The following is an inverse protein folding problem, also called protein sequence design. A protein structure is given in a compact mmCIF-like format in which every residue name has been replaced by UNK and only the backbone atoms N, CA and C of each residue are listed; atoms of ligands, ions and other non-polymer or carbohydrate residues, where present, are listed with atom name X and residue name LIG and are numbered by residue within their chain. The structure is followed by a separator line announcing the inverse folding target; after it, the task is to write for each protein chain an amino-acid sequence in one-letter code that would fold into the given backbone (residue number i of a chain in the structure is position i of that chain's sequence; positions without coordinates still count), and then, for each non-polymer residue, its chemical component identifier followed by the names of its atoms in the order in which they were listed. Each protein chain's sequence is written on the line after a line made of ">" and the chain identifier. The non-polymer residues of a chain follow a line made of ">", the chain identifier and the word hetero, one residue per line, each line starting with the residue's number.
data_IF_431625131071
#
_entry.id   IF_431625131071
#
_cell.length_a   1.000
_cell.length_b   1.000
_cell.length_c   1.000
_cell.angle_alpha   90.00
_cell.angle_beta   90.00
_cell.angle_gamma   90.00
#
_symmetry.space_group_name_H-M   'P 1'
#
loop_
_entity.id
_entity.type
_entity.pdbx_description
1 polymer ?
#
# COMPACT_ATOMS: atom_id res chain seq x y z
N UNK A 1 -4.32 -7.92 22.15
CA UNK A 1 -4.59 -7.64 23.36
C UNK A 1 -3.81 -8.55 24.54
N UNK A 2 -4.19 -9.85 24.40
CA UNK A 2 -3.42 -10.97 25.45
C UNK A 2 -2.23 -11.06 25.23
N UNK A 3 -1.57 -10.92 23.85
CA UNK A 3 -0.64 -11.24 23.46
C UNK A 3 0.88 -10.02 23.85
N UNK A 4 0.08 -8.79 23.87
CA UNK A 4 0.80 -7.29 24.66
C UNK A 4 1.01 -7.64 26.20
N UNK A 5 -0.02 -8.49 26.88
CA UNK A 5 0.13 -7.82 28.06
C UNK A 5 1.07 -9.43 28.71
N UNK A 6 0.76 -10.50 27.96
CA UNK A 6 1.99 -11.88 28.21
C UNK A 6 3.26 -11.40 27.99
N UNK A 7 3.66 -10.18 26.71
CA UNK A 7 5.07 -9.99 26.28
C UNK A 7 5.42 -9.23 27.30
N UNK A 8 4.72 -7.96 28.36
CA UNK A 8 5.01 -7.18 29.02
C UNK A 8 5.04 -7.63 30.55
N UNK A 9 4.90 -8.75 30.81
CA UNK A 9 5.66 -9.30 31.87
C UNK A 9 7.16 -10.13 31.67
N UNK A 10 7.65 -9.87 30.47
CA UNK A 10 9.08 -10.59 30.36
C UNK A 10 10.06 -9.30 31.03
N UNK A 11 10.75 -9.27 31.87
CA UNK A 11 11.53 -8.42 31.52
C UNK A 11 12.78 -7.93 29.95
N UNK A 12 12.26 -6.92 29.25
CA UNK A 12 12.84 -6.60 27.72
C UNK A 12 13.06 -4.86 28.41
N UNK A 13 14.41 -4.41 27.65
CA UNK A 13 14.66 -3.18 27.81
C UNK A 13 13.36 -2.17 27.25
N UNK A 14 12.86 -0.93 27.60
CA UNK A 14 11.82 -0.45 27.36
C UNK A 14 11.76 0.39 25.24
N UNK A 15 12.68 -0.03 24.88
CA UNK A 15 13.30 0.51 23.44
C UNK A 15 12.55 -0.85 22.69
N UNK A 16 13.01 -2.27 23.58
CA UNK A 16 12.75 -3.44 22.61
C UNK A 16 11.51 -3.97 22.66
N UNK A 17 10.91 -3.64 23.79
CA UNK A 17 9.49 -3.63 23.66
C UNK A 17 8.21 -2.87 22.89
N UNK A 18 8.89 -1.81 22.55
CA UNK A 18 8.29 -0.78 22.01
C UNK A 18 8.88 -1.26 20.18
N UNK A 19 9.70 -1.96 20.00
CA UNK A 19 10.06 -2.36 18.82
C UNK A 19 9.50 -3.63 18.23
N UNK A 20 9.02 -4.49 19.43
CA UNK A 20 8.53 -6.11 18.77
C UNK A 20 7.09 -5.69 19.06
N UNK A 21 6.33 -4.78 19.49
CA UNK A 21 5.30 -4.11 19.86
C UNK A 21 4.77 -3.71 18.28
N UNK A 22 5.69 -2.91 17.89
CA UNK A 22 5.80 -2.16 16.28
C UNK A 22 5.06 -3.03 15.52
N UNK A 23 6.08 -3.91 15.00
CA UNK A 23 5.95 -5.18 14.47
C UNK A 23 5.22 -5.59 13.99
N UNK A 24 4.39 -6.60 15.40
CA UNK A 24 3.40 -6.84 15.56
C UNK A 24 2.29 -5.98 14.54
N UNK A 25 1.77 -5.38 15.96
CA UNK A 25 0.47 -4.14 15.28
C UNK A 25 0.78 -3.90 13.58
N UNK A 26 1.97 -3.34 13.35
CA UNK A 26 2.27 -3.25 11.92
C UNK A 26 1.52 -4.28 10.71
N UNK A 27 2.38 -5.71 11.02
CA UNK A 27 1.63 -6.93 10.73
C UNK A 27 0.76 -7.34 10.65
N UNK A 28 -0.36 -7.09 11.67
CA UNK A 28 -1.60 -7.53 11.56
C UNK A 28 -2.25 -6.55 10.64
N UNK A 29 -1.67 -5.05 11.01
CA UNK A 29 -2.49 -4.02 9.71
C UNK A 29 -2.20 -4.51 8.54
N UNK A 30 -1.16 -4.56 8.57
CA UNK A 30 -0.86 -4.93 6.54
C UNK A 30 -1.48 -5.78 6.14
N UNK A 31 -2.24 -7.30 6.49
CA UNK A 31 -2.59 -8.85 6.29
C UNK A 31 -3.95 -8.45 6.43
N UNK A 32 -4.48 -7.10 7.25
CA UNK A 32 -5.89 -6.83 6.82
C UNK A 32 -6.29 -6.12 5.70
N UNK A 33 -5.18 -4.84 5.78
CA UNK A 33 -5.84 -4.11 4.46
C UNK A 33 -5.37 -4.98 3.42
N UNK A 34 -4.08 -5.77 3.01
CA UNK A 34 -3.68 -5.99 1.77
C UNK A 34 -4.43 -7.73 1.34
N UNK A 35 -4.94 -8.11 2.39
CA UNK A 35 -5.06 -10.03 2.26
C UNK A 35 -6.50 -9.85 1.21
N UNK A 36 -7.37 -9.09 1.08
CA UNK A 36 -8.38 -8.44 0.18
C UNK A 36 -7.44 -8.18 -1.26
N UNK A 37 -6.62 -7.48 -1.50
CA UNK A 37 -5.99 -6.89 -2.69
C UNK A 37 -5.76 -8.00 -2.99
N UNK A 38 -4.60 -8.76 -2.32
CA UNK A 38 -3.89 -9.76 -2.66
C UNK A 38 -4.36 -11.11 -3.24
N UNK A 39 -6.05 -11.26 -2.25
CA UNK A 39 -7.23 -12.15 -2.81
C UNK A 39 -7.54 -12.04 -4.90
N UNK A 40 -7.94 -10.68 -4.75
CA UNK A 40 -8.45 -10.08 -5.68
C UNK A 40 -7.43 -10.32 -6.97
N UNK A 41 -5.93 -9.79 -6.75
CA UNK A 41 -5.01 -10.04 -7.63
C UNK A 41 -4.75 -11.26 -8.22
N UNK A 42 -4.42 -11.93 -7.35
CA UNK A 42 -3.53 -13.08 -7.96
C UNK A 42 -4.70 -14.53 -8.00
N UNK A 43 -5.65 -14.10 -6.99
CA UNK A 43 -6.61 -15.83 -6.60
C UNK A 43 -7.62 -15.47 -7.29
N UNK A 44 -8.34 -14.39 -7.38
CA UNK A 44 -9.71 -14.03 -8.15
C UNK A 44 -9.55 -14.36 -9.55
N UNK A 45 -10.65 -15.39 -10.11
CA UNK A 45 -10.95 -15.69 -11.26
C UNK A 45 -9.87 -16.89 -11.80
N UNK A 46 -8.62 -17.54 -10.94
CA UNK A 46 -7.65 -18.27 -11.55
C UNK A 46 -7.77 -19.49 -11.09
N UNK A 47 -8.75 -19.99 -10.00
CA UNK A 47 -8.60 -21.52 -9.36
C UNK A 47 -10.00 -22.07 -9.95
N UNK A 48 -11.01 -21.16 -10.97
CA UNK A 48 -12.03 -21.52 -11.09
C UNK A 48 -12.38 -22.77 -11.85
N UNK A 49 -11.60 -22.90 -12.31
CA UNK A 49 -11.87 -24.45 -13.86
C UNK A 49 -12.46 -24.11 -15.05
N UNK A 50 -13.60 -24.76 -15.19
CA UNK A 50 -14.43 -24.56 -16.64
C UNK A 50 -15.55 -24.68 -16.67
N UNK A 51 -16.55 -24.30 -17.21
CA UNK A 51 -18.09 -24.37 -17.24
C UNK A 51 -18.96 -25.64 -16.94
N UNK A 52 -17.93 -26.90 -17.53
CA UNK A 52 -18.19 -28.15 -16.65
C UNK A 52 -18.32 -28.88 -15.47
N UNK A 53 -16.95 -28.16 -15.04
CA UNK A 53 -16.38 -28.60 -13.77
C UNK A 53 -15.92 -27.40 -12.93
N UNK A 54 -16.70 -26.61 -11.89
CA UNK A 54 -16.05 -25.78 -10.97
C UNK A 54 -15.46 -26.09 -9.99
N UNK A 55 -14.61 -25.76 -9.70
CA UNK A 55 -13.73 -25.97 -8.63
C UNK A 55 -15.07 -25.35 -7.63
N UNK A 56 -15.35 -25.66 -6.03
CA UNK A 56 -16.44 -25.82 -5.28
C UNK A 56 -15.42 -25.72 -4.10
N UNK A 57 -15.47 -24.79 -3.29
CA UNK A 57 -14.81 -24.64 -1.87
C UNK A 57 -15.49 -25.30 -0.50
N UNK A 58 -15.25 -26.21 -0.09
CA UNK A 58 -16.58 -27.00 1.12
C UNK A 58 -17.13 -27.94 0.16
N UNK A 59 -17.27 -28.09 -1.36
CA UNK A 59 -18.30 -28.61 -1.89
C UNK A 59 -19.37 -28.07 -2.39
N UNK A 60 -19.48 -26.60 -1.64
CA UNK A 60 -21.03 -26.11 -1.72
C UNK A 60 -20.71 -24.88 -2.98
N UNK A 61 -19.61 -24.08 -2.43
CA UNK A 61 -19.79 -22.62 -2.93
C UNK A 61 -18.26 -22.46 -4.43
N UNK A 62 -18.99 -21.90 -5.21
CA UNK A 62 -18.42 -21.43 -6.56
C UNK A 62 -17.60 -20.29 -5.90
N UNK A 63 -16.43 -20.55 -6.57
CA UNK A 63 -15.59 -18.87 -6.49
C UNK A 63 -15.73 -17.76 -7.17
N UNK A 64 -15.44 -16.65 -6.64
CA UNK A 64 -15.86 -15.22 -7.74
C UNK A 64 -15.07 -15.29 -8.77
N UNK A 65 -15.87 -14.80 -10.30
CA UNK A 65 -15.28 -14.52 -10.63
C UNK A 65 -15.03 -12.97 -11.43
N UNK A 66 -14.53 -12.59 -12.16
CA UNK A 66 -13.77 -11.29 -12.08
C UNK A 66 -14.72 -10.86 -13.15
N UNK A 67 -15.12 -9.59 -13.22
CA UNK A 67 -15.48 -9.04 -14.17
C UNK A 67 -15.15 -9.06 -16.13
N UNK A 68 -15.79 -9.13 -16.50
CA UNK A 68 -15.51 -9.17 -18.06
C UNK A 68 -14.40 -8.52 -18.30
N UNK A 69 -14.45 -6.93 -18.12
CA UNK A 69 -13.22 -6.03 -18.21
C UNK A 69 -12.18 -6.41 -17.70
N UNK A 70 -11.71 -7.38 -16.52
CA UNK A 70 -10.66 -7.98 -16.10
C UNK A 70 -10.19 -7.59 -14.90
N UNK A 71 -9.93 -8.43 -13.58
CA UNK A 71 -9.54 -8.23 -12.49
C UNK A 71 -8.59 -6.39 -12.16
N UNK A 72 -8.40 -6.78 -13.15
CA UNK A 72 -7.64 -5.02 -12.65
C UNK A 72 -8.45 -3.84 -12.48
N UNK A 73 -9.49 -3.97 -13.21
CA UNK A 73 -10.69 -2.85 -12.72
C UNK A 73 -11.06 -2.96 -11.68
N UNK A 74 -11.27 -4.60 -11.06
CA UNK A 74 -11.71 -4.69 -9.69
C UNK A 74 -10.70 -4.28 -8.87
N UNK A 75 -9.63 -4.59 -8.97
CA UNK A 75 -8.19 -3.74 -8.37
C UNK A 75 -8.49 -2.25 -8.30
N UNK A 76 -8.42 -1.67 -9.12
CA UNK A 76 -8.62 -0.16 -9.40
C UNK A 76 -9.38 0.14 -8.06
N UNK A 77 -10.84 -0.03 -8.57
CA UNK A 77 -11.76 0.27 -7.50
C UNK A 77 -11.75 0.25 -6.31
N UNK A 78 -11.28 -1.29 -5.89
CA UNK A 78 -10.92 -1.42 -4.87
C UNK A 78 -10.24 -0.39 -3.99
N UNK A 79 -9.15 -0.48 -4.65
CA UNK A 79 -7.60 0.64 -4.11
C UNK A 79 -8.57 2.37 -3.95
N UNK A 80 -9.01 2.58 -5.16
CA UNK A 80 -9.62 3.47 -4.83
C UNK A 80 -10.71 4.25 -3.73
N UNK A 81 -11.29 3.41 -3.55
CA UNK A 81 -12.33 3.25 -2.54
C UNK A 81 -11.75 3.28 -0.67
N UNK A 82 -10.89 1.80 -0.88
CA UNK A 82 -9.66 2.04 0.44
C UNK A 82 -8.96 3.27 0.84
N UNK A 83 -8.46 4.09 -0.45
CA UNK A 83 -7.82 4.98 -0.19
C UNK A 83 -9.18 6.59 -0.09
N UNK A 84 -9.52 6.36 -0.60
CA UNK A 84 -10.68 8.06 -0.52
C UNK A 84 -11.52 7.93 1.17
N UNK A 85 -11.98 6.06 1.25
CA UNK A 85 -12.88 6.30 2.57
C UNK A 85 -11.89 5.96 3.91
N UNK A 86 -10.80 5.34 3.67
CA UNK A 86 -9.58 5.16 4.79
C UNK A 86 -9.41 6.81 4.90
N UNK A 87 -8.97 7.89 4.24
CA UNK A 87 -8.60 9.25 4.04
C UNK A 87 -9.97 10.27 4.88
N UNK A 88 -10.69 9.93 4.44
CA UNK A 88 -11.96 10.90 4.96
C UNK A 88 -12.33 10.12 6.68
N UNK A 89 -12.60 8.79 5.93
CA UNK A 89 -12.71 8.12 7.82
C UNK A 89 -11.76 8.46 8.88
N UNK A 90 -10.38 8.83 8.13
CA UNK A 90 -9.45 9.47 9.47
C UNK A 90 -9.74 10.96 9.39
N UNK A 91 -9.69 11.49 8.85
CA UNK A 91 -10.22 13.23 8.78
C UNK A 91 -11.53 13.06 9.96
N UNK A 92 -12.54 12.35 9.60
CA UNK A 92 -13.81 12.65 10.19
C UNK A 92 -13.46 12.01 11.70
N UNK A 93 -12.95 10.43 11.92
CA UNK A 93 -12.51 10.15 13.28
C UNK A 93 -11.76 11.04 13.80
N UNK A 94 -10.68 11.75 13.89
CA UNK A 94 -9.84 12.90 14.21
C UNK A 94 -10.56 13.89 14.70
N UNK A 95 -11.63 14.96 14.20
CA UNK A 95 -12.52 15.94 14.21
C UNK A 95 -13.32 15.18 15.37
N UNK A 96 -13.99 13.77 14.99
CA UNK A 96 -14.94 13.43 16.31
C UNK A 96 -14.24 13.47 17.13
N UNK A 97 -12.87 12.72 17.46
CA UNK A 97 -12.28 12.91 18.40
C UNK A 97 -11.72 13.70 19.75
N UNK A 98 -11.59 15.11 18.57
CA UNK A 98 -11.37 16.71 19.73
C UNK A 98 -12.52 16.68 20.09
N UNK A 99 -13.73 16.27 19.51
CA UNK A 99 -14.89 16.58 20.37
C UNK A 99 -15.11 15.65 21.61
N UNK A 100 -14.90 14.93 21.74
CA UNK A 100 -15.08 13.99 22.59
C UNK A 100 -13.90 13.87 23.40
N UNK A 101 -12.89 14.51 23.23
CA UNK A 101 -11.58 14.75 24.37
C UNK A 101 -11.14 13.28 24.65
N UNK A 102 -11.02 12.36 24.00
CA UNK A 102 -10.26 11.16 24.32
C UNK A 102 -8.16 11.53 23.87
N UNK A 103 -7.83 10.44 24.57
CA UNK A 103 -6.28 10.65 24.50
C UNK A 103 -5.29 10.19 23.24
N UNK A 104 -4.85 11.01 22.79
CA UNK A 104 -3.83 10.09 21.40
C UNK A 104 -2.96 9.41 21.56
N UNK A 105 -3.49 7.79 20.65
CA UNK A 105 -2.05 6.80 20.58
C UNK A 105 -1.05 7.75 19.55
N UNK A 106 -0.07 7.95 19.74
CA UNK A 106 1.34 8.30 18.91
C UNK A 106 2.03 7.35 18.02
N UNK A 107 1.85 6.60 18.44
CA UNK A 107 2.04 5.03 17.78
C UNK A 107 1.28 4.67 16.47
N UNK A 108 -0.10 5.05 16.63
CA UNK A 108 -0.85 5.03 15.29
C UNK A 108 -0.54 5.71 14.30
N UNK A 109 0.28 6.87 14.38
CA UNK A 109 0.20 8.31 12.90
C UNK A 109 1.53 7.21 12.00
N UNK A 110 2.65 6.36 12.93
CA UNK A 110 3.64 6.59 11.75
C UNK A 110 3.08 4.62 11.19
N UNK A 111 2.00 4.01 11.47
CA UNK A 111 1.38 2.95 11.37
C UNK A 111 0.67 3.41 10.31
N UNK A 112 -0.52 4.13 10.13
CA UNK A 112 -0.93 4.96 9.34
C UNK A 112 0.01 5.97 7.80
N UNK A 113 0.71 6.36 8.10
CA UNK A 113 2.03 6.63 7.26
C UNK A 113 2.52 5.95 6.42
N UNK A 114 2.86 4.61 6.69
CA UNK A 114 3.82 3.54 6.47
C UNK A 114 2.86 2.39 5.59
N UNK A 115 1.40 2.51 6.27
CA UNK A 115 0.48 1.68 5.43
C UNK A 115 0.24 2.40 4.37
N UNK A 116 0.27 3.99 3.81
CA UNK A 116 -0.44 4.56 3.39
C UNK A 116 0.93 4.85 1.94
N UNK A 117 1.87 4.44 2.34
CA UNK A 117 3.15 4.06 1.35
C UNK A 117 3.60 3.26 0.81
N UNK A 118 2.48 2.03 1.68
CA UNK A 118 2.61 0.46 0.88
C UNK A 118 1.38 0.42 0.09
N UNK A 119 0.43 0.83 0.47
CA UNK A 119 -0.80 1.04 -1.15
C UNK A 119 -0.07 1.54 -2.50
N UNK A 120 0.77 2.55 -2.18
CA UNK A 120 1.16 3.58 -3.45
C UNK A 120 2.12 2.81 -3.88
N UNK A 121 3.40 1.90 -3.54
CA UNK A 121 4.57 1.70 -4.23
C UNK A 121 3.89 0.27 -4.16
N UNK A 122 3.02 -0.57 -3.54
CA UNK A 122 3.13 -2.32 -3.63
C UNK A 122 2.30 -2.33 -4.99
N UNK A 123 0.84 -1.42 -5.07
CA UNK A 123 0.20 -2.01 -6.28
C UNK A 123 -0.14 -0.46 -7.30
N UNK A 124 0.94 0.23 -7.66
CA UNK A 124 1.48 1.34 -8.49
C UNK A 124 1.09 0.90 -9.72
N UNK A 125 1.05 -0.09 -10.65
CA UNK A 125 1.08 -1.11 -11.82
C UNK A 125 -0.75 -1.09 -12.02
N UNK A 126 -1.07 -1.10 -10.85
CA UNK A 126 -2.34 -1.26 -10.59
C UNK A 126 -3.77 0.13 -11.01
N UNK A 127 -3.09 1.01 -10.31
CA UNK A 127 -3.37 2.43 -9.65
C UNK A 127 -2.69 3.54 -10.19
N UNK A 128 -1.75 4.05 -10.84
CA UNK A 128 -0.91 5.31 -11.41
C UNK A 128 -1.68 6.52 -10.53
N UNK A 129 -2.44 6.40 -10.34
CA UNK A 129 -2.64 8.20 -9.82
C UNK A 129 -2.70 7.25 -7.96
N UNK A 130 -2.28 6.67 -7.81
CA UNK A 130 -2.31 6.83 -5.98
C UNK A 130 -1.22 7.42 -5.56
N UNK A 131 0.41 8.01 -6.04
CA UNK A 131 0.67 8.90 -5.41
C UNK A 131 0.52 10.00 -5.41
N UNK A 132 0.04 10.89 -6.60
CA UNK A 132 -0.89 11.86 -6.49
C UNK A 132 -2.24 12.06 -5.19
N UNK A 133 -2.94 11.18 -5.36
CA UNK A 133 -4.26 10.64 -3.91
C UNK A 133 -3.21 11.33 -2.72
N UNK A 134 -2.50 10.27 -2.31
CA UNK A 134 -1.51 10.30 -1.51
C UNK A 134 -0.95 12.08 -0.80
N UNK A 135 -0.52 12.25 -1.75
CA UNK A 135 0.46 13.56 -2.10
C UNK A 135 -0.97 14.52 -1.26
N UNK A 136 -2.55 14.91 -2.25
CA UNK A 136 -3.09 15.56 -1.57
C UNK A 136 -3.40 15.12 -0.07
N UNK A 137 -3.80 13.90 0.39
CA UNK A 137 -3.80 13.61 1.54
C UNK A 137 -3.12 13.84 2.92
N UNK A 138 -1.57 13.55 2.39
CA UNK A 138 -0.54 14.01 3.17
C UNK A 138 -0.58 15.33 3.37
N UNK A 139 -0.76 16.43 2.46
CA UNK A 139 -0.80 17.94 2.63
C UNK A 139 -1.76 18.08 3.95
N UNK A 140 -3.38 17.72 3.64
CA UNK A 140 -4.58 17.72 4.78
C UNK A 140 -3.70 17.54 6.03
N UNK A 141 -3.60 15.98 5.84
CA UNK A 141 -2.99 15.34 7.18
C UNK A 141 -1.69 16.10 8.25
N UNK A 142 -0.69 17.00 7.89
CA UNK A 142 -0.22 17.87 8.26
C UNK A 142 -0.38 18.74 8.73
N UNK A 143 -1.15 19.61 7.88
CA UNK A 143 -2.18 20.66 8.83
C UNK A 143 -3.27 20.14 10.02
N UNK A 144 -3.62 19.13 9.38
CA UNK A 144 -4.46 18.93 11.04
C UNK A 144 -3.75 18.36 12.21
N UNK A 145 -2.28 17.59 11.90
CA UNK A 145 -1.19 17.18 12.75
C UNK A 145 -0.74 18.08 13.48
N UNK A 146 -0.48 19.17 13.16
CA UNK A 146 0.37 20.37 13.69
C UNK A 146 -0.89 21.33 14.28
N UNK A 147 -2.00 20.87 13.94
CA UNK A 147 -3.59 21.82 14.71
C UNK A 147 -3.62 21.34 16.31
N UNK A 148 -3.60 19.74 16.12
CA UNK A 148 -3.85 18.76 17.25
C UNK A 148 -2.53 19.01 18.34
N UNK A 149 -1.52 19.04 17.66
CA UNK A 149 -0.22 19.38 18.80
C UNK A 149 -0.26 20.24 19.71
N UNK A 150 -0.75 21.38 18.84
CA UNK A 150 -1.00 22.76 19.18
C UNK A 150 -1.88 23.24 20.41
N UNK A 151 -2.87 22.74 19.77
CA UNK A 151 -4.78 23.38 20.68
C UNK A 151 -5.49 22.14 21.52
N UNK A 152 -4.66 20.68 21.09
CA UNK A 152 -5.53 19.63 21.35
C UNK A 152 -4.53 18.54 22.74
N UNK A 153 -3.46 18.51 22.72
CA UNK A 153 -2.69 17.84 23.12
C UNK A 153 -1.62 18.47 24.62
N UNK A 154 -1.67 17.92 25.43
CA UNK A 154 -0.75 18.38 26.09
C UNK A 154 0.59 18.09 25.69
N UNK A 155 1.59 19.21 25.89
CA UNK A 155 2.98 19.22 25.13
C UNK A 155 3.99 17.91 25.73
N UNK A 156 4.23 17.17 24.85
CA UNK A 156 4.79 15.88 25.12
C UNK A 156 6.79 16.41 25.62
N UNK A 157 7.14 15.26 26.21
CA UNK A 157 8.28 15.79 26.49
C UNK A 157 9.57 15.68 25.56
N UNK A 158 10.43 16.21 25.31
CA UNK A 158 11.28 16.46 24.04
C UNK A 158 11.84 15.30 24.56
N UNK A 159 12.35 13.93 23.72
CA UNK A 159 13.29 12.76 23.36
C UNK A 159 14.13 12.41 22.32
N UNK A 160 15.04 12.90 22.69
CA UNK A 160 16.31 13.11 21.31
C UNK A 160 16.74 11.45 20.83
N UNK A 161 16.48 11.30 19.52
CA UNK A 161 16.17 10.56 18.91
C UNK A 161 17.11 10.26 17.64
N UNK A 162 18.40 9.64 17.59
CA UNK A 162 19.38 9.61 16.30
C UNK A 162 18.77 9.16 14.75
N UNK A 163 17.61 8.27 15.02
CA UNK A 163 17.26 7.73 13.77
C UNK A 163 15.70 6.93 14.01
N UNK A 164 14.61 7.64 12.57
CA UNK A 164 13.94 6.95 12.64
C UNK A 164 13.39 5.27 13.70
N UNK A 165 14.46 4.36 13.50
CA UNK A 165 14.17 3.39 14.14
C UNK A 165 14.10 2.31 13.43
N UNK A 166 12.99 1.32 14.00
CA UNK A 166 13.05 -0.09 13.14
C UNK A 166 11.99 0.12 12.04
N UNK A 167 11.10 1.62 11.85
CA UNK A 167 10.56 1.60 10.65
C UNK A 167 11.43 2.11 9.13
N UNK A 168 12.30 2.28 9.36
CA UNK A 168 13.70 2.33 8.19
C UNK A 168 13.70 0.96 7.68
N UNK A 169 13.73 -0.70 8.77
CA UNK A 169 13.62 -1.52 7.82
C UNK A 169 12.29 -2.26 7.67
N UNK A 170 10.97 -1.90 7.97
CA UNK A 170 9.84 -1.78 7.53
C UNK A 170 9.39 -0.85 5.89
N UNK A 171 10.07 0.24 5.84
CA UNK A 171 10.35 0.52 4.86
C UNK A 171 11.02 -0.14 3.65
N UNK A 172 12.33 -0.43 4.35
CA UNK A 172 13.23 -1.76 3.35
C UNK A 172 12.28 -2.78 2.97
N UNK A 173 11.62 -3.28 3.80
CA UNK A 173 10.82 -4.46 3.32
C UNK A 173 9.78 -4.37 2.56
N UNK A 174 9.04 -3.53 2.56
CA UNK A 174 8.11 -2.83 2.06
C UNK A 174 8.49 -2.55 0.34
N UNK A 175 9.72 -1.76 0.24
CA UNK A 175 10.48 -1.52 -0.94
C UNK A 175 10.92 -2.78 -1.84
N UNK A 176 11.10 -3.67 -1.08
CA UNK A 176 11.33 -5.13 -1.93
C UNK A 176 9.53 -5.93 -2.29
N UNK A 177 8.72 -5.87 -1.04
CA UNK A 177 8.02 -6.52 -1.95
C UNK A 177 7.23 -5.26 -2.77
N UNK A 178 7.80 -4.32 -2.85
CA UNK A 178 7.22 -3.62 -3.87
C UNK A 178 7.27 -3.79 -5.47
N UNK A 179 8.82 -4.23 -5.52
CA UNK A 179 8.99 -4.91 -6.76
C UNK A 179 8.44 -5.85 -7.23
N UNK A 180 8.39 -7.38 -6.30
CA UNK A 180 7.57 -8.43 -6.35
C UNK A 180 6.53 -7.91 -6.94
N UNK A 181 5.81 -7.20 -6.05
CA UNK A 181 4.26 -7.06 -6.12
C UNK A 181 3.88 -6.67 -7.57
N UNK A 182 4.32 -5.46 -8.02
CA UNK A 182 3.80 -4.88 -9.10
C UNK A 182 4.43 -5.79 -10.72
N UNK A 183 5.43 -6.82 -10.47
CA UNK A 183 5.96 -7.80 -11.69
C UNK A 183 4.82 -8.60 -11.24
N UNK A 184 4.34 -9.37 -10.53
CA UNK A 184 3.12 -10.26 -10.29
C UNK A 184 2.16 -9.55 -11.01
N UNK A 185 1.55 -8.40 -10.49
CA UNK A 185 0.34 -7.67 -11.06
C UNK A 185 0.43 -7.75 -12.39
N UNK A 186 1.28 -7.17 -12.97
CA UNK A 186 1.70 -6.95 -14.40
C UNK A 186 1.57 -8.30 -14.81
N UNK A 187 2.60 -9.33 -14.79
CA UNK A 187 2.56 -10.85 -15.29
C UNK A 187 0.96 -11.67 -15.38
N UNK A 188 0.53 -11.37 -14.18
CA UNK A 188 -0.29 -12.15 -13.67
C UNK A 188 -2.07 -11.84 -13.96
N UNK A 189 -1.91 -10.00 -13.22
CA UNK A 189 -3.90 -9.92 -13.50
C UNK A 189 -3.61 -9.03 -14.20
N UNK A 190 -2.84 -8.14 -15.07
CA UNK A 190 -3.01 -7.89 -16.04
C UNK A 190 -2.72 -8.73 -17.87
N UNK A 191 -3.80 -8.19 -18.67
CA UNK A 191 -4.00 -8.55 -19.61
C UNK A 191 -2.60 -8.05 -20.72
N UNK A 192 -1.41 -7.27 -20.85
CA UNK A 192 -0.58 -6.60 -20.94
C UNK A 192 0.38 -7.96 -21.64
N UNK A 193 0.65 -9.29 -21.15
CA UNK A 193 1.45 -10.27 -21.20
C UNK A 193 0.89 -11.06 -22.41
N UNK A 194 -0.42 -11.71 -22.31
CA UNK A 194 -1.48 -12.28 -23.18
C UNK A 194 -1.70 -11.43 -24.64
N UNK A 195 -1.99 -9.94 -24.24
CA UNK A 195 -1.66 -9.56 -25.76
C UNK A 195 -0.61 -9.21 -26.68
N UNK A 196 1.01 -8.89 -25.47
CA UNK A 196 2.05 -9.46 -26.38
C UNK A 196 2.46 -10.36 -27.13
N UNK A 197 1.83 -11.23 -26.40
CA UNK A 197 2.30 -13.05 -27.26
C UNK A 197 1.59 -13.26 -28.16
N UNK A 198 0.34 -12.90 -28.43
CA UNK A 198 -0.63 -12.63 -29.84
C UNK A 198 -0.25 -11.91 -30.07
N UNK A 199 0.35 -10.79 -30.36
CA UNK A 199 1.17 -9.51 -31.43
C UNK A 199 2.00 -10.51 -31.88
N UNK A 200 2.99 -11.00 -31.09
CA UNK A 200 4.32 -11.67 -31.66
C UNK A 200 4.03 -12.90 -32.20
N UNK A 201 3.11 -13.93 -31.56
CA UNK A 201 3.20 -15.01 -32.09
C UNK A 201 2.03 -15.51 -32.98
N UNK A 202 0.59 -14.58 -33.38
CA UNK A 202 -0.27 -14.99 -33.86
C UNK A 202 -1.52 -14.15 -34.38
N UNK A 203 -0.77 -12.52 -34.45
CA UNK A 203 -1.48 -11.58 -34.70
C UNK A 203 -1.29 -11.73 -36.54
N UNK A 204 -2.49 -10.97 -37.25
CA UNK A 204 -2.60 -11.28 -38.61
C UNK A 204 -1.31 -10.28 -39.30
N UNK A 205 -0.36 -9.92 -38.33
CA UNK A 205 0.81 -8.57 -38.90
C UNK A 205 1.79 -9.78 -39.21
N UNK A 206 2.20 -10.69 -38.82
CA UNK A 206 2.90 -11.51 -39.01
C UNK A 206 2.62 -12.96 -40.33
N UNK A 207 1.35 -12.92 -40.48
CA UNK A 207 0.96 -13.90 -41.81
C UNK A 207 1.18 -13.23 -42.85
N UNK A 208 1.38 -11.63 -43.16
CA UNK A 208 0.93 -10.63 -44.49
C UNK A 208 1.98 -9.93 -43.97
N UNK A 209 2.69 -9.24 -45.21
CA UNK A 209 2.80 -8.13 -45.46
C UNK A 209 1.83 -6.56 -45.79
N UNK A 210 0.62 -6.54 -44.48
CA UNK A 210 -0.34 -5.47 -44.91
C UNK A 210 -0.26 -4.90 -44.16
N UNK A 211 0.53 -3.53 -44.44
CA UNK A 211 0.36 -2.35 -43.96
C UNK A 211 -0.44 -1.61 -43.39
N UNK A 212 -1.65 -2.14 -43.47
CA UNK A 212 -2.75 -1.03 -43.10
C UNK A 212 -4.08 -1.87 -42.09
N UNK A 213 -3.90 -3.14 -41.40
CA UNK A 213 -4.36 -3.47 -40.25
C UNK A 213 -3.89 -3.34 -38.76
N UNK A 214 -4.43 -3.46 -38.22
CA UNK A 214 -4.43 -3.27 -36.22
C UNK A 214 -3.48 -4.64 -36.38
N UNK A 215 -2.45 -4.68 -35.65
CA UNK A 215 -2.03 -6.00 -35.12
C UNK A 215 -2.66 -6.76 -33.79
N UNK A 216 -3.68 -6.45 -33.55
CA UNK A 216 -4.48 -6.77 -32.29
C UNK A 216 -5.90 -7.11 -32.60
N UNK A 217 -6.17 -6.38 -34.09
CA UNK A 217 -7.42 -7.12 -34.62
C UNK A 217 -7.84 -8.66 -34.53
N UNK A 218 -8.77 -9.11 -33.68
CA UNK A 218 -9.00 -10.58 -33.82
C UNK A 218 -8.77 -10.73 -32.22
N UNK A 219 -8.15 -10.01 -31.16
CA UNK A 219 -7.88 -10.47 -29.89
C UNK A 219 -8.57 -11.06 -28.97
N UNK A 220 -10.05 -10.43 -28.85
CA UNK A 220 -10.92 -11.35 -28.41
C UNK A 220 -11.53 -12.41 -28.73
N UNK A 221 -11.61 -12.86 -30.22
CA UNK A 221 -12.22 -13.99 -30.43
C UNK A 221 -10.72 -14.97 -30.30
N UNK A 222 -9.75 -14.56 -29.87
CA UNK A 222 -8.44 -15.70 -30.17
C UNK A 222 -8.58 -15.97 -28.19
N UNK A 223 -8.69 -14.59 -27.93
CA UNK A 223 -8.93 -14.88 -26.18
C UNK A 223 -9.58 -15.93 -24.91
N UNK A 224 -10.65 -16.23 -26.31
CA UNK A 224 -12.28 -16.94 -25.77
C UNK A 224 -12.02 -18.30 -26.08
N UNK A 225 -12.28 -18.81 -25.30
CA UNK A 225 -12.62 -20.74 -25.70
C UNK A 225 -14.03 -20.88 -25.93
N UNK A 226 -14.64 -21.52 -26.25
CA UNK A 226 -15.86 -21.85 -26.68
C UNK A 226 -16.35 -22.84 -25.86
N UNK A 227 -17.30 -23.09 -25.09
CA UNK A 227 -18.24 -24.37 -24.40
C UNK A 227 -19.59 -24.26 -25.01
N UNK A 228 -19.66 -25.96 -25.19
CA UNK A 228 -20.71 -26.39 -25.39
C UNK A 228 -22.07 -26.60 -24.16
N UNK A 229 -23.12 -26.04 -24.48
CA UNK A 229 -23.75 -25.70 -23.25
C UNK A 229 -24.50 -27.32 -22.86
N UNK A 230 -24.32 -28.11 -24.16
CA UNK A 230 -25.16 -29.79 -23.21
C UNK A 230 -24.12 -30.36 -22.21
N UNK A 231 -22.62 -29.89 -22.30
CA UNK A 231 -21.51 -30.36 -21.47
C UNK A 231 -21.68 -29.97 -19.50
N UNK A 232 -22.42 -29.07 -19.40
CA UNK A 232 -23.22 -28.93 -18.21
C UNK A 232 -23.03 -30.07 -17.54
N UNK A 233 -22.90 -29.79 -16.10
CA UNK A 233 -23.52 -31.03 -14.96
C UNK A 233 -24.28 -30.73 -14.85
N UNK A 234 -25.29 -29.73 -14.35
CA UNK A 234 -27.14 -29.67 -14.61
C UNK A 234 -27.63 -29.00 -15.85
N UNK A 235 -28.49 -29.73 -16.64
CA UNK A 235 -29.07 -29.11 -17.81
C UNK A 235 -29.69 -27.66 -17.97
N UNK A 236 -29.04 -27.33 -18.30
CA UNK A 236 -29.48 -25.29 -18.29
C UNK A 236 -29.92 -25.03 -19.37
N UNK A 237 -31.14 -25.15 -19.79
CA UNK A 237 -31.86 -24.18 -20.74
C UNK A 237 -31.61 -22.73 -21.13
N UNK A 238 -30.63 -22.43 -21.85
CA UNK A 238 -30.13 -20.99 -21.73
C UNK A 238 -31.06 -20.53 -23.02
N UNK A 239 -31.74 -19.46 -22.83
CA UNK A 239 -32.39 -18.83 -23.81
C UNK A 239 -32.33 -17.47 -24.18
N UNK A 240 -32.09 -17.03 -25.27
CA UNK A 240 -31.57 -15.70 -25.61
C UNK A 240 -32.98 -14.57 -25.14
N UNK A 241 -32.60 -12.87 -25.15
CA UNK A 241 -33.67 -12.22 -24.91
C UNK A 241 -34.96 -12.07 -26.19
N UNK A 242 -34.11 -12.91 -27.25
CA UNK A 242 -34.91 -13.21 -28.57
C UNK A 242 -35.86 -14.52 -29.06
N UNK A 243 -35.83 -15.77 -27.52
CA UNK A 243 -36.27 -16.84 -26.95
C UNK A 243 -35.62 -18.25 -27.93
N UNK A 244 -34.05 -17.73 -28.59
CA UNK A 244 -33.45 -19.01 -29.27
C UNK A 244 -32.91 -19.43 -28.30
N UNK A 245 -32.61 -20.84 -28.76
CA UNK A 245 -31.68 -21.76 -27.73
C UNK A 245 -29.86 -21.54 -27.88
N UNK A 246 -29.27 -21.61 -26.83
CA UNK A 246 -28.23 -21.24 -26.82
C UNK A 246 -27.11 -22.30 -27.03
N UNK A 247 -26.55 -22.70 -28.12
CA UNK A 247 -26.15 -23.82 -28.31
C UNK A 247 -24.54 -23.83 -27.48
N UNK A 248 -23.82 -22.42 -27.65
CA UNK A 248 -22.28 -22.53 -27.63
C UNK A 248 -22.14 -21.08 -26.77
N UNK A 249 -21.37 -20.76 -25.59
CA UNK A 249 -20.96 -20.16 -25.13
C UNK A 249 -19.65 -20.14 -24.72
N UNK A 250 -19.44 -18.28 -24.37
CA UNK A 250 -17.30 -18.18 -24.38
C UNK A 250 -16.93 -17.65 -23.28
N UNK A 251 -15.79 -17.94 -22.76
CA UNK A 251 -15.25 -17.80 -21.67
C UNK A 251 -14.27 -17.62 -21.49
N UNK A 252 -13.31 -16.86 -20.64
CA UNK A 252 -12.42 -16.20 -20.90
C UNK A 252 -11.37 -17.50 -20.60
N UNK A 253 -10.91 -18.38 -21.37
CA UNK A 253 -9.53 -19.56 -20.73
C UNK A 253 -9.08 -20.13 -22.05
N UNK A 254 -8.00 -20.51 -21.45
CA UNK A 254 -7.16 -20.86 -23.26
C UNK A 254 -7.04 -22.52 -23.06
N UNK A 255 -8.50 -23.37 -23.08
CA UNK A 255 -8.59 -24.56 -23.44
C UNK A 255 -9.25 -25.03 -24.59
N UNK A 256 -8.67 -26.44 -25.04
CA UNK A 256 -9.08 -27.05 -26.14
C UNK A 256 -10.99 -27.06 -26.43
N UNK A 257 -11.22 -27.56 -27.97
CA UNK A 257 -12.63 -26.99 -27.75
C UNK A 257 -13.28 -28.43 -27.55
N UNK A 258 -12.66 -29.26 -27.61
CA UNK A 258 -12.72 -30.92 -27.55
C UNK A 258 -12.84 -31.67 -26.80
N UNK A 259 -11.84 -31.49 -26.00
CA UNK A 259 -11.22 -32.22 -24.44
C UNK A 259 -11.29 -31.40 -23.50
N UNK A 260 -11.69 -29.86 -23.67
CA UNK A 260 -11.62 -29.00 -22.62
C UNK A 260 -10.60 -28.52 -21.83
N UNK A 261 -9.69 -29.66 -21.90
CA UNK A 261 -7.98 -29.61 -21.55
C UNK A 261 -7.35 -28.23 -21.79
N UNK A 262 -5.90 -28.22 -21.53
CA UNK A 262 -5.57 -26.44 -21.66
C UNK A 262 -4.63 -26.75 -22.94
N UNK A 263 -4.69 -25.87 -23.46
CA UNK A 263 -4.37 -25.63 -24.94
C UNK A 263 -2.37 -25.30 -24.74
N UNK A 264 -1.79 -25.48 -26.06
CA UNK A 264 -0.73 -25.24 -26.45
C UNK A 264 -0.54 -23.35 -25.99
N UNK A 265 -1.59 -23.24 -26.31
CA UNK A 265 -1.70 -21.47 -26.23
C UNK A 265 -1.14 -21.19 -24.90
N UNK A 266 -2.05 -21.53 -23.95
CA UNK A 266 -2.25 -21.69 -22.14
C UNK A 266 -0.59 -21.97 -21.88
N UNK A 267 0.03 -22.69 -22.05
CA UNK A 267 1.18 -22.93 -21.43
C UNK A 267 2.58 -22.01 -22.32
N UNK A 268 2.23 -21.60 -23.39
CA UNK A 268 2.73 -19.97 -23.94
C UNK A 268 2.72 -19.16 -23.48
N UNK A 269 1.66 -18.59 -23.02
CA UNK A 269 1.15 -17.33 -22.12
C UNK A 269 1.73 -17.42 -20.38
N UNK A 270 1.39 -18.80 -20.44
CA UNK A 270 2.07 -19.40 -18.59
C UNK A 270 3.48 -19.18 -18.54
N UNK A 271 4.71 -19.58 -19.70
CA UNK A 271 6.00 -19.42 -19.94
C UNK A 271 6.08 -18.20 -20.17
N UNK A 272 5.77 -16.99 -20.79
CA UNK A 272 5.57 -15.86 -21.24
C UNK A 272 5.68 -15.19 -19.60
N UNK A 273 4.84 -14.86 -18.75
CA UNK A 273 4.79 -14.60 -17.46
C UNK A 273 5.65 -14.99 -16.71
N UNK A 274 6.17 -16.12 -16.72
CA UNK A 274 7.47 -16.32 -15.41
C UNK A 274 8.22 -15.66 -16.57
N UNK A 275 8.94 -15.56 -17.58
CA UNK A 275 9.81 -15.20 -18.45
C UNK A 275 9.80 -13.76 -17.97
N UNK A 276 8.82 -12.80 -18.16
CA UNK A 276 8.69 -11.56 -17.51
C UNK A 276 9.28 -11.46 -16.49
N UNK A 277 8.22 -12.10 -15.34
CA UNK A 277 8.59 -12.14 -14.56
C UNK A 277 10.19 -11.69 -13.60
N UNK A 278 11.12 -13.21 -14.02
CA UNK A 278 12.49 -13.01 -14.19
C UNK A 278 13.27 -11.67 -14.50
N UNK A 279 12.58 -11.18 -15.99
CA UNK A 279 13.54 -10.62 -16.45
C UNK A 279 13.36 -9.08 -15.70
N UNK A 280 11.48 -8.65 -15.01
CA UNK A 280 11.58 -7.41 -14.87
C UNK A 280 11.78 -7.55 -13.02
N UNK A 281 11.93 -8.73 -12.30
CA UNK A 281 12.56 -8.67 -11.05
C UNK A 281 14.60 -8.12 -11.11
N UNK A 282 15.20 -9.02 -11.95
CA UNK A 282 16.53 -8.75 -12.10
C UNK A 282 17.04 -7.65 -12.79
N UNK A 283 15.82 -7.01 -13.49
CA UNK A 283 16.37 -5.66 -14.24
C UNK A 283 15.85 -4.58 -13.22
N UNK A 284 14.79 -4.73 -12.35
CA UNK A 284 14.72 -3.68 -11.53
C UNK A 284 15.51 -3.16 -10.25
N UNK A 285 16.10 -5.03 -9.28
CA UNK A 285 16.61 -5.20 -8.56
C UNK A 285 18.72 -4.83 -8.78
N UNK A 286 19.18 -5.13 -10.33
CA UNK A 286 20.47 -4.75 -10.46
C UNK A 286 20.66 -3.55 -10.52
N UNK A 287 19.75 -1.86 -10.91
CA UNK A 287 20.52 -0.65 -10.31
C UNK A 287 20.07 -0.30 -8.85
N UNK A 288 19.43 -1.15 -8.53
CA UNK A 288 19.06 -1.05 -6.56
C UNK A 288 20.14 -1.61 -5.85
N UNK A 289 20.62 -2.39 -6.00
CA UNK A 289 22.52 -2.95 -5.02
C UNK A 289 23.09 -2.54 -5.63
N UNK A 290 23.50 -2.07 -7.13
CA UNK A 290 24.74 -1.14 -7.79
C UNK A 290 24.83 0.24 -6.90
N UNK A 291 23.81 0.53 -6.81
CA UNK A 291 23.65 2.02 -6.00
C UNK A 291 23.73 3.06 -7.25
N UNK A 292 23.94 2.71 -8.64
CA UNK A 292 24.41 3.39 -9.92
C UNK A 292 23.52 4.45 -9.93
N UNK A 293 22.04 4.69 -9.61
CA UNK A 293 21.08 5.48 -10.15
C UNK A 293 20.93 6.64 -9.24
N UNK A 294 21.46 6.53 -7.72
CA UNK A 294 22.12 7.80 -7.26
C UNK A 294 23.17 7.53 -6.51
N UNK A 295 23.94 8.44 -6.21
CA UNK A 295 25.14 8.13 -5.01
C UNK A 295 24.23 8.52 -3.94
N UNK A 296 24.21 7.55 -2.99
CA UNK A 296 23.57 7.89 -1.86
C UNK A 296 23.70 9.44 -1.54
N UNK A 297 22.84 9.62 -1.51
CA UNK A 297 22.52 11.38 -0.93
C UNK A 297 23.75 11.77 -0.15
N UNK A 298 24.25 12.49 -0.22
CA UNK A 298 26.11 13.34 0.61
C UNK A 298 25.53 12.61 2.10
N UNK A 299 26.76 12.50 2.82
CA UNK A 299 26.41 11.97 4.45
C UNK A 299 26.36 13.52 4.95
N UNK A 300 24.92 13.28 5.40
CA UNK A 300 24.67 14.60 6.05
C UNK A 300 25.32 14.87 6.86
N UNK A 301 26.64 15.54 6.64
CA UNK A 301 27.75 15.86 7.72
C UNK A 301 26.90 16.84 8.86
N UNK A 302 26.49 16.41 10.18
CA UNK A 302 25.70 16.96 10.89
C UNK A 302 26.44 18.47 11.36
N UNK A 303 26.12 19.28 10.73
CA UNK A 303 26.47 20.94 11.06
C UNK A 303 25.78 20.96 12.02
N UNK A 304 25.87 20.90 13.37
CA UNK A 304 25.02 21.23 14.60
C UNK A 304 25.39 22.66 14.86
N UNK A 305 24.87 23.76 13.85
CA UNK A 305 24.46 24.89 14.26
C UNK A 305 22.95 24.63 14.70
N UNK A 306 23.59 24.75 16.20
CA UNK A 306 22.67 24.93 17.40
C UNK A 306 21.16 25.97 17.06
N UNK A 307 20.17 25.89 16.25
CA UNK A 307 18.91 26.83 16.35
C UNK A 307 18.30 26.52 17.79
N UNK A 308 18.92 27.36 18.27
CA UNK A 308 18.06 27.70 19.60
C UNK A 308 17.01 28.30 19.14
N UNK A 309 15.64 27.85 19.04
CA UNK A 309 14.56 28.75 18.97
C UNK A 309 14.20 29.66 20.63
N UNK A 310 14.71 30.78 20.24
CA UNK A 310 14.34 31.67 21.43
C UNK A 310 12.76 31.88 21.43
N UNK A 311 12.38 31.10 22.23
CA UNK A 311 10.93 31.47 22.70
C UNK A 311 11.32 32.35 23.89
N UNK A 312 10.70 33.65 23.10
CA UNK A 312 10.07 34.77 23.67
C UNK A 312 9.29 34.32 25.09
N UNK A 313 9.61 34.32 26.30
CA UNK A 313 8.74 34.35 27.10
C UNK A 313 8.54 35.84 27.56
N UNK A 314 7.62 36.25 26.80
CA UNK A 314 6.68 37.58 27.14
C UNK A 314 6.02 36.98 28.91
N UNK A 315 6.90 37.61 29.38
CA UNK A 315 6.53 37.78 30.96
C UNK A 315 5.73 38.62 31.46
N UNK A 316 4.18 38.42 31.51
CA UNK A 316 3.31 39.20 32.29
C UNK A 316 3.83 39.26 33.81
N UNK A 317 3.77 40.76 33.77
CA UNK A 317 4.10 41.33 35.12
C UNK A 317 2.84 41.51 35.70
N UNK A 318 2.27 40.72 36.29
CA UNK A 318 1.17 40.92 37.18
C UNK A 318 1.22 41.74 38.15
N UNK A 319 0.85 43.43 38.17
CA UNK A 319 0.70 44.06 39.54
C UNK A 319 0.25 43.56 40.50
N UNK A 320 0.43 42.51 40.92
CA UNK A 320 -0.03 42.95 42.28
C UNK A 320 1.25 44.10 43.74
N UNK A 321 -0.08 45.18 43.90
CA UNK A 321 0.48 45.84 44.75
C UNK A 321 -0.09 45.42 46.01
N UNK A 322 0.12 45.50 47.01
CA UNK A 322 -0.04 45.18 48.62
C UNK A 322 1.14 45.11 49.75
N UNK A 323 1.09 46.24 50.03
CA UNK A 323 1.64 46.77 51.50
C UNK A 323 2.67 46.00 52.27
N UNK A 324 3.49 46.90 52.41
CA UNK A 324 4.27 46.64 53.70
C UNK A 324 5.99 47.39 53.66
N UNK A 325 5.44 48.35 54.62
CA UNK A 325 6.98 48.92 55.19
C UNK A 325 8.34 48.67 55.54
N UNK A 326 9.25 48.78 55.33
CA UNK A 326 10.34 48.57 56.26
C UNK A 326 11.37 48.61 56.27
N UNK A 327 11.99 50.51 56.31
CA UNK A 327 13.42 50.77 56.48
C UNK A 327 14.66 50.00 57.23
N UNK A 328 15.58 50.14 56.62
CA UNK A 328 16.72 50.05 57.49
C UNK A 328 18.44 49.48 56.65
N UNK A 329 18.37 51.00 56.50
CA UNK A 329 20.13 51.50 56.24
C UNK A 329 20.80 50.80 57.29
N UNK A 330 22.34 50.20 56.95
CA UNK A 330 23.30 49.63 57.61
C UNK A 330 24.60 49.22 57.20
N UNK A 331 25.37 49.79 56.00
CA UNK A 331 26.87 50.23 55.79
C UNK A 331 27.55 50.05 57.26
N UNK A 332 28.90 49.86 57.13
CA UNK A 332 30.22 50.08 56.27
C UNK A 332 31.18 49.03 56.59
N UNK A 333 32.04 48.60 55.20
CA UNK A 333 33.28 48.91 55.46
C UNK A 333 34.12 47.43 55.84
N UNK A 334 35.41 46.77 55.15
CA UNK A 334 36.16 47.24 54.29
C UNK A 334 36.90 45.45 53.71
N UNK A 335 37.88 45.67 52.76
CA UNK A 335 38.82 44.96 52.63
C UNK A 335 38.85 44.61 50.92
N UNK A 336 39.44 45.44 49.76
CA UNK A 336 40.42 44.71 49.44
C UNK A 336 41.12 43.15 48.85
N UNK A 337 40.70 43.00 47.50
CA UNK A 337 41.47 43.63 46.41
C UNK A 337 41.88 42.69 45.29
N UNK A 338 41.83 43.23 44.29
CA UNK A 338 42.84 43.15 42.86
C UNK A 338 41.68 42.20 42.12
N UNK A 339 41.03 42.73 40.43
CA UNK A 339 42.12 43.14 39.31
C UNK A 339 43.09 42.10 39.06
N UNK A 340 43.64 41.14 37.94
CA UNK A 340 43.23 41.96 36.27
C UNK A 340 43.37 40.31 35.59
N UNK A 341 43.13 39.91 34.29
CA UNK A 341 42.81 40.53 33.25
C UNK A 341 41.95 39.92 32.28
#
# INVERSE_FOLDING_TARGET
>A
YLITVLEALRPRSFSEREKSYTIKVFTFQFFNYFSSLIYVAFFLGRINGHPGSYVRVAGKWRLEECHPSGCMTDLFIQMFVIMTLKQTFSNLMEYLFVLFNFLPLFNLFFISVVIQYSFTTIFVAAFPLAPLLAFINNLFEIRLDAIKMVKLQKRMVPKKANTIGIWYYILEIIGILSVIGNGLVIAITSDFIPMLVYQYTFSPCKQKNSTGIDCLTGYINHSLSVFNVQHFENTVNLTDSMGNKITHCRYRDYRNNDDYSHSIKFWHIFAARVAFLFVFEVSVCIPSFTGIVLPSFAPVKEKQSGLCVRVRVEHDREQTSGMGKGHQHLHPSSGLGLWSS
#
